data_IF_804014982179
#
_entry.id   IF_804014982179
#
_cell.length_a   1.000
_cell.length_b   1.000
_cell.length_c   1.000
_cell.angle_alpha   90.00
_cell.angle_beta   90.00
_cell.angle_gamma   90.00
#
_symmetry.space_group_name_H-M   'P 1'
#
loop_
_entity.id
_entity.type
_entity.pdbx_description
1 polymer ?
#
# COMPACT_ATOMS: atom_id res chain seq x y z
N UNK A 1 19.47 -22.92 -78.56
CA UNK A 1 20.23 -23.33 -77.68
C UNK A 1 19.74 -24.03 -76.20
N UNK A 2 19.38 -25.26 -76.49
CA UNK A 2 19.95 -26.37 -75.37
C UNK A 2 19.27 -25.87 -73.85
N UNK A 3 18.89 -27.09 -72.88
CA UNK A 3 19.07 -27.57 -72.06
C UNK A 3 18.76 -27.09 -70.66
N UNK A 4 17.54 -27.41 -69.79
CA UNK A 4 17.89 -27.97 -68.95
C UNK A 4 18.76 -28.99 -68.49
N UNK A 5 19.61 -28.54 -67.17
CA UNK A 5 19.28 -30.25 -66.04
C UNK A 5 20.31 -29.41 -64.60
N UNK A 6 19.65 -29.83 -63.60
CA UNK A 6 19.72 -30.07 -62.50
C UNK A 6 21.39 -30.39 -62.09
N UNK A 7 20.86 -30.05 -60.42
CA UNK A 7 22.12 -30.54 -59.38
C UNK A 7 21.58 -30.30 -57.96
N UNK A 8 21.20 -31.89 -57.83
CA UNK A 8 21.24 -32.60 -56.58
C UNK A 8 19.95 -32.59 -54.92
N UNK A 9 19.28 -32.87 -54.65
CA UNK A 9 18.63 -33.08 -53.34
C UNK A 9 19.97 -34.13 -52.39
N UNK A 10 20.59 -33.75 -51.36
CA UNK A 10 20.86 -34.77 -50.57
C UNK A 10 20.48 -34.46 -49.18
N UNK A 11 19.72 -35.21 -48.18
CA UNK A 11 19.39 -34.95 -47.21
C UNK A 11 20.56 -35.46 -46.15
N UNK A 12 20.68 -35.16 -44.83
CA UNK A 12 20.96 -35.52 -43.68
C UNK A 12 20.51 -34.12 -42.21
N UNK A 13 19.53 -34.53 -41.20
CA UNK A 13 19.80 -35.21 -40.47
C UNK A 13 19.61 -34.47 -39.15
N UNK A 14 19.19 -34.44 -38.51
CA UNK A 14 19.10 -34.03 -36.61
C UNK A 14 20.33 -33.48 -36.23
N UNK A 15 20.08 -32.40 -35.25
CA UNK A 15 20.77 -32.68 -34.38
C UNK A 15 20.42 -30.84 -33.19
N UNK A 16 19.27 -31.18 -32.54
CA UNK A 16 20.04 -30.04 -31.66
C UNK A 16 19.61 -28.41 -31.23
N UNK A 17 19.29 -27.49 -30.80
CA UNK A 17 17.83 -28.04 -29.67
C UNK A 17 17.39 -26.33 -30.00
N UNK A 18 16.04 -26.38 -29.92
CA UNK A 18 15.37 -25.35 -29.48
C UNK A 18 15.47 -25.60 -27.76
N UNK A 19 15.78 -24.52 -27.31
CA UNK A 19 16.07 -24.12 -25.71
C UNK A 19 14.35 -23.99 -25.32
N UNK A 20 13.81 -24.50 -24.87
CA UNK A 20 12.85 -25.23 -24.05
C UNK A 20 13.20 -24.46 -22.71
N UNK A 21 12.97 -23.46 -22.73
CA UNK A 21 13.54 -22.93 -21.13
C UNK A 21 12.19 -23.72 -20.24
N UNK A 22 13.00 -24.52 -19.88
CA UNK A 22 12.66 -25.99 -18.19
C UNK A 22 12.64 -24.71 -18.00
N UNK A 23 11.56 -23.93 -17.43
CA UNK A 23 11.24 -23.58 -16.02
C UNK A 23 10.96 -24.89 -15.34
N UNK A 24 12.27 -24.90 -14.19
CA UNK A 24 12.28 -25.92 -13.55
C UNK A 24 10.87 -25.86 -12.69
N UNK A 25 10.73 -27.17 -12.99
CA UNK A 25 9.45 -27.72 -12.43
C UNK A 25 9.39 -28.00 -10.80
N UNK A 26 10.43 -28.09 -10.23
CA UNK A 26 10.82 -27.32 -8.88
C UNK A 26 10.72 -26.19 -7.81
N UNK A 27 10.70 -25.17 -8.98
CA UNK A 27 10.43 -23.88 -8.42
C UNK A 27 8.64 -23.48 -8.87
N UNK A 28 8.17 -23.99 -9.04
CA UNK A 28 6.46 -24.01 -9.14
C UNK A 28 5.86 -23.96 -8.12
N UNK A 29 6.28 -25.27 -7.13
CA UNK A 29 5.51 -25.68 -5.75
C UNK A 29 6.02 -24.45 -4.40
N UNK A 30 7.02 -24.24 -4.92
CA UNK A 30 7.69 -22.61 -4.17
C UNK A 30 6.66 -21.81 -4.08
N UNK A 31 6.09 -21.20 -5.03
CA UNK A 31 4.62 -20.38 -5.26
C UNK A 31 3.35 -20.43 -5.14
N UNK A 32 3.03 -21.94 -5.30
CA UNK A 32 1.73 -22.16 -4.28
C UNK A 32 1.69 -22.65 -2.99
N UNK A 33 0.87 -22.39 -2.20
CA UNK A 33 0.65 -22.87 -1.02
C UNK A 33 -0.74 -23.24 -0.68
N UNK A 34 -1.14 -24.59 -0.81
CA UNK A 34 -2.46 -25.22 -1.08
C UNK A 34 -1.93 -25.95 0.14
N UNK A 35 -3.23 -26.38 0.44
CA UNK A 35 -4.22 -27.29 1.36
C UNK A 35 -3.57 -27.53 2.64
N UNK A 36 -3.52 -26.44 3.06
CA UNK A 36 -2.43 -26.04 4.95
C UNK A 36 -3.14 -25.92 5.63
N UNK A 37 -2.78 -26.99 6.67
CA UNK A 37 -4.00 -27.17 8.08
C UNK A 37 -3.38 -27.14 9.35
N UNK A 38 -3.69 -26.52 9.68
CA UNK A 38 -3.11 -26.33 11.22
C UNK A 38 -1.37 -25.93 11.33
N UNK A 39 -0.85 -25.15 10.14
CA UNK A 39 0.28 -25.02 9.69
C UNK A 39 0.72 -23.70 9.84
N UNK A 40 2.12 -23.75 10.46
CA UNK A 40 2.82 -22.06 9.89
C UNK A 40 3.57 -22.09 8.55
N UNK A 41 3.58 -21.16 7.67
CA UNK A 41 4.28 -21.64 6.60
C UNK A 41 5.08 -20.33 6.44
N UNK A 42 5.92 -20.11 6.05
CA UNK A 42 6.87 -18.73 5.64
C UNK A 42 7.28 -18.22 4.38
N UNK A 43 7.63 -17.37 3.96
CA UNK A 43 8.48 -17.45 2.59
C UNK A 43 9.49 -16.00 3.12
N UNK A 44 10.50 -15.87 3.22
CA UNK A 44 11.71 -15.24 3.45
C UNK A 44 11.97 -14.42 2.24
N UNK A 45 12.84 -12.98 2.65
CA UNK A 45 13.05 -11.85 1.82
C UNK A 45 14.06 -12.99 0.65
N UNK A 46 14.19 -12.35 -0.36
CA UNK A 46 14.33 -12.95 -1.74
C UNK A 46 14.08 -14.21 -2.21
N UNK A 47 13.17 -15.04 -1.58
CA UNK A 47 12.35 -15.98 -2.02
C UNK A 47 11.97 -15.75 -3.31
N UNK A 48 10.84 -14.86 -2.91
CA UNK A 48 9.62 -15.12 -4.15
C UNK A 48 10.30 -13.73 -5.19
N UNK A 49 11.31 -12.99 -5.21
CA UNK A 49 11.52 -11.63 -5.79
C UNK A 49 10.79 -11.49 -6.83
N UNK A 50 9.43 -10.91 -6.66
CA UNK A 50 8.46 -10.53 -7.27
C UNK A 50 8.03 -11.55 -8.38
N UNK A 51 7.82 -12.70 -7.96
CA UNK A 51 6.84 -13.64 -8.90
C UNK A 51 5.31 -13.26 -8.37
N UNK A 52 4.52 -14.49 -8.70
CA UNK A 52 3.40 -14.60 -8.69
C UNK A 52 3.02 -15.68 -7.54
N UNK A 53 1.74 -15.66 -6.43
CA UNK A 53 1.72 -16.51 -5.24
C UNK A 53 0.70 -16.65 -5.35
N UNK A 54 -0.10 -18.00 -5.66
CA UNK A 54 -1.19 -18.69 -4.90
C UNK A 54 -0.96 -19.63 -3.78
N UNK A 55 -2.33 -18.87 -2.81
CA UNK A 55 -3.30 -19.15 -1.31
C UNK A 55 -4.25 -19.67 -1.95
N UNK A 56 -4.55 -21.11 -0.98
CA UNK A 56 -5.95 -22.01 -1.92
C UNK A 56 -5.68 -22.88 -0.95
N UNK A 57 -7.11 -23.28 -0.37
CA UNK A 57 -7.70 -24.48 0.07
C UNK A 57 -7.09 -24.12 1.53
N UNK A 58 -6.20 -23.66 2.59
CA UNK A 58 -5.56 -23.37 3.57
C UNK A 58 -7.07 -23.21 4.78
N UNK A 59 -6.72 -23.78 5.99
CA UNK A 59 -7.54 -23.99 7.01
C UNK A 59 -6.71 -23.38 8.25
N UNK A 60 -7.24 -23.08 9.32
CA UNK A 60 -6.68 -22.47 10.84
C UNK A 60 -5.25 -22.71 10.75
N UNK A 61 -4.48 -21.75 9.54
CA UNK A 61 -3.11 -21.88 9.16
C UNK A 61 -2.19 -20.39 9.11
N UNK A 62 -1.25 -20.16 9.29
CA UNK A 62 -0.34 -18.86 9.35
C UNK A 62 0.25 -18.71 8.17
N UNK A 63 0.03 -17.88 7.30
CA UNK A 63 0.95 -17.77 6.07
C UNK A 63 1.90 -16.33 6.49
N UNK A 64 2.98 -16.08 6.04
CA UNK A 64 4.08 -14.69 5.98
C UNK A 64 4.51 -15.19 4.63
N UNK A 65 4.45 -13.88 4.15
CA UNK A 65 5.32 -13.81 2.89
C UNK A 65 5.98 -12.47 2.67
N UNK A 66 7.17 -12.83 3.47
CA UNK A 66 7.88 -11.47 3.60
C UNK A 66 9.09 -11.13 2.45
N UNK A 67 8.52 -10.85 1.52
CA UNK A 67 8.83 -10.41 0.00
C UNK A 67 8.12 -9.75 -0.66
N UNK A 68 8.47 -9.42 -1.51
CA UNK A 68 7.64 -8.35 -2.77
C UNK A 68 7.49 -9.37 -3.40
N UNK A 69 5.89 -9.26 -4.31
CA UNK A 69 5.29 -10.27 -5.29
C UNK A 69 4.67 -9.78 -6.14
N UNK A 70 4.44 -9.76 -7.57
CA UNK A 70 3.99 -9.65 -8.59
C UNK A 70 2.62 -9.19 -8.45
N UNK A 71 1.94 -10.51 -7.96
CA UNK A 71 0.45 -10.70 -7.76
C UNK A 71 -0.03 -11.57 -6.44
N UNK A 72 -1.25 -11.83 -5.99
CA UNK A 72 -1.64 -12.71 -4.67
C UNK A 72 -2.96 -13.21 -5.48
N UNK A 73 -3.28 -14.18 -5.36
CA UNK A 73 -4.85 -14.81 -5.21
C UNK A 73 -4.81 -15.79 -4.06
N UNK A 74 -5.60 -15.38 -2.99
CA UNK A 74 -6.10 -16.43 -1.96
C UNK A 74 -7.35 -16.36 -2.26
N UNK A 75 -7.60 -18.08 -2.16
CA UNK A 75 -8.75 -18.45 -2.28
C UNK A 75 -9.35 -19.76 -1.75
N UNK A 76 -10.69 -20.03 -0.96
CA UNK A 76 -10.82 -21.08 -0.46
C UNK A 76 -10.18 -21.05 0.56
N UNK A 77 -10.11 -20.02 1.37
CA UNK A 77 -9.02 -20.06 2.92
C UNK A 77 -9.96 -20.11 3.96
N UNK A 78 -9.81 -21.35 5.12
CA UNK A 78 -10.84 -20.61 6.14
C UNK A 78 -10.29 -20.44 7.46
N UNK A 79 -10.09 -19.05 8.32
CA UNK A 79 -9.42 -19.13 9.60
C UNK A 79 -8.03 -19.07 9.26
N UNK A 80 -7.54 -18.30 8.45
CA UNK A 80 -6.29 -18.27 8.23
C UNK A 80 -5.73 -16.90 8.62
N UNK A 81 -4.24 -16.80 9.08
CA UNK A 81 -3.82 -15.40 9.30
C UNK A 81 -3.09 -15.36 8.28
N UNK A 82 -2.67 -14.28 7.46
CA UNK A 82 -2.11 -13.88 6.12
C UNK A 82 -1.14 -12.65 6.43
N UNK A 83 -0.18 -12.83 6.33
CA UNK A 83 1.13 -11.51 5.94
C UNK A 83 1.37 -11.63 4.87
N UNK A 84 1.21 -10.67 4.01
CA UNK A 84 1.72 -10.58 2.51
C UNK A 84 2.67 -9.15 2.41
N UNK A 85 3.88 -9.35 1.95
CA UNK A 85 4.73 -7.85 1.71
C UNK A 85 4.38 -7.40 0.54
N UNK A 86 4.86 -5.94 -0.18
CA UNK A 86 4.49 -5.08 -0.88
C UNK A 86 4.07 -6.02 -2.32
N UNK A 87 2.78 -6.16 -2.46
CA UNK A 87 2.72 -6.20 -4.01
C UNK A 87 1.96 -5.30 -5.18
N UNK A 88 3.18 -5.57 -6.15
CA UNK A 88 3.13 -4.68 -6.97
C UNK A 88 1.89 -4.46 -8.27
N UNK A 89 1.33 -5.48 -8.11
CA UNK A 89 -0.41 -5.21 -8.98
C UNK A 89 -1.58 -5.56 -7.59
N UNK A 90 -1.99 -6.39 -7.74
CA UNK A 90 -3.29 -6.93 -7.15
C UNK A 90 -2.78 -7.79 -6.41
N UNK A 91 -3.82 -7.89 -5.10
CA UNK A 91 -4.70 -9.24 -4.43
C UNK A 91 -5.82 -9.12 -4.87
N UNK A 92 -6.22 -10.52 -5.03
CA UNK A 92 -7.46 -10.94 -5.16
C UNK A 92 -7.92 -12.44 -4.56
N UNK A 93 -9.05 -11.98 -3.27
CA UNK A 93 -9.36 -12.74 -1.88
C UNK A 93 -10.35 -13.32 -2.50
N UNK A 94 -10.75 -14.68 -2.84
CA UNK A 94 -12.25 -15.41 -2.95
C UNK A 94 -12.55 -16.42 -2.72
N UNK A 95 -13.87 -16.38 -1.62
CA UNK A 95 -14.22 -17.64 -1.53
C UNK A 95 -14.14 -17.73 0.04
N UNK A 96 -13.16 -16.84 0.76
CA UNK A 96 -12.57 -16.88 1.97
C UNK A 96 -13.12 -16.68 3.20
N UNK A 97 -13.10 -17.22 4.60
CA UNK A 97 -13.95 -17.48 5.82
C UNK A 97 -13.11 -16.82 6.96
N UNK A 98 -13.05 -15.71 7.44
CA UNK A 98 -12.40 -15.70 9.14
C UNK A 98 -11.29 -15.50 9.19
N UNK A 99 -11.10 -14.60 7.97
CA UNK A 99 -9.14 -14.86 7.98
C UNK A 99 -8.90 -13.10 8.26
N UNK A 100 -7.87 -12.77 8.80
CA UNK A 100 -6.88 -11.65 9.28
C UNK A 100 -6.12 -11.33 7.95
N UNK A 101 -6.05 -10.58 7.67
CA UNK A 101 -5.18 -10.34 6.34
C UNK A 101 -4.17 -8.82 6.69
N UNK A 102 -2.60 -9.08 6.51
CA UNK A 102 -2.16 -7.93 6.12
C UNK A 102 -1.32 -8.07 5.18
N UNK A 103 -1.90 -6.77 4.37
CA UNK A 103 -0.87 -6.54 2.86
C UNK A 103 -1.33 -5.23 2.44
N UNK A 104 -0.19 -4.77 1.64
CA UNK A 104 0.06 -3.47 0.76
C UNK A 104 0.47 -3.93 -0.99
N UNK A 105 -0.73 -2.98 -1.60
CA UNK A 105 -0.79 -3.44 -3.18
C UNK A 105 -1.47 -2.23 -3.64
N UNK A 106 -1.05 -2.70 -5.15
CA UNK A 106 -1.73 -1.63 -5.79
C UNK A 106 -3.18 -1.78 -6.25
N UNK A 107 -3.73 -2.92 -5.89
CA UNK A 107 -5.67 -3.18 -6.82
C UNK A 107 -5.48 -4.25 -4.82
N UNK A 108 -6.85 -3.39 -4.45
CA UNK A 108 -7.16 -5.06 -3.66
C UNK A 108 -8.90 -5.04 -3.61
N UNK A 109 -8.87 -6.83 -4.14
CA UNK A 109 -10.48 -6.80 -4.85
C UNK A 109 -10.71 -8.50 -3.60
N UNK A 110 -11.87 -8.20 -3.16
CA UNK A 110 -12.54 -9.33 -2.40
C UNK A 110 -13.84 -9.78 -3.26
N UNK A 111 -14.03 -11.31 -3.02
CA UNK A 111 -15.32 -11.92 -3.72
C UNK A 111 -15.56 -12.87 -2.57
N UNK A 112 -16.67 -13.25 -2.62
CA UNK A 112 -17.70 -14.07 -1.93
C UNK A 112 -17.25 -14.36 -0.54
N UNK A 113 -16.41 -13.14 0.04
CA UNK A 113 -15.50 -13.35 1.64
C UNK A 113 -16.79 -13.17 2.47
N UNK A 114 -16.43 -14.04 4.16
CA UNK A 114 -17.15 -13.61 4.73
C UNK A 114 -16.28 -13.54 6.12
N UNK A 115 -16.66 -12.14 6.48
CA UNK A 115 -15.61 -11.87 8.31
C UNK A 115 -14.25 -12.01 7.91
N UNK A 116 -13.36 -11.34 6.83
CA UNK A 116 -12.35 -10.74 7.09
C UNK A 116 -11.60 -9.43 7.45
N UNK A 117 -10.38 -9.75 8.04
CA UNK A 117 -10.31 -8.18 8.71
C UNK A 117 -9.26 -7.75 8.39
N UNK A 118 -8.92 -6.98 7.70
CA UNK A 118 -7.45 -6.48 6.82
C UNK A 118 -7.10 -5.29 6.85
N UNK A 119 -5.96 -5.46 7.77
CA UNK A 119 -4.77 -4.44 7.81
C UNK A 119 -4.18 -3.96 5.96
N UNK A 120 -4.29 -2.91 5.89
CA UNK A 120 -4.76 -2.25 4.05
C UNK A 120 -3.76 -1.26 4.09
N UNK A 121 -2.79 -1.58 2.93
CA UNK A 121 -2.47 -0.46 2.38
C UNK A 121 -2.91 -0.52 0.72
N UNK A 122 -3.65 0.69 0.06
CA UNK A 122 -3.85 0.08 -1.08
C UNK A 122 -3.65 1.35 -1.99
N UNK A 123 -3.00 1.18 -2.86
CA UNK A 123 -2.81 1.99 -3.91
C UNK A 123 -3.81 2.76 -4.85
N UNK A 124 -5.02 2.15 -5.34
CA UNK A 124 -5.88 2.73 -5.69
C UNK A 124 -7.56 1.95 -4.85
N UNK A 125 -8.33 2.75 -5.28
CA UNK A 125 -9.96 2.13 -4.50
C UNK A 125 -10.15 1.09 -4.00
N UNK A 126 -9.72 0.65 -3.10
CA UNK A 126 -9.98 -1.17 -2.24
C UNK A 126 -11.81 -1.45 -2.82
N UNK A 127 -11.96 -2.57 -3.47
CA UNK A 127 -13.04 -3.34 -3.99
C UNK A 127 -13.52 -4.33 -3.02
N UNK A 128 -14.99 -4.65 -2.82
CA UNK A 128 -15.27 -5.29 -2.16
C UNK A 128 -16.34 -5.70 -3.22
N UNK A 129 -17.03 -7.78 -3.63
CA UNK A 129 -18.53 -7.76 -3.80
C UNK A 129 -18.80 -9.08 -3.41
N UNK A 130 -20.00 -9.53 -3.39
CA UNK A 130 -20.50 -10.43 -2.77
C UNK A 130 -20.19 -10.65 -1.24
N UNK A 131 -19.64 -9.98 -0.39
CA UNK A 131 -19.02 -9.91 0.60
C UNK A 131 -19.51 -9.24 1.78
N UNK A 132 -19.48 -10.02 3.06
CA UNK A 132 -19.97 -9.02 4.39
C UNK A 132 -19.01 -9.45 5.67
N UNK A 133 -19.36 -8.54 6.55
CA UNK A 133 -19.03 -8.28 7.82
C UNK A 133 -17.07 -7.93 7.52
N UNK A 134 -16.56 -7.65 6.46
CA UNK A 134 -15.37 -7.05 5.98
C UNK A 134 -15.28 -5.78 7.14
N UNK A 135 -13.76 -5.78 7.42
CA UNK A 135 -13.09 -4.62 8.73
C UNK A 135 -12.03 -4.22 7.88
N UNK A 136 -12.03 -3.38 7.63
CA UNK A 136 -10.75 -2.77 7.42
C UNK A 136 -9.68 -1.76 8.41
N UNK A 137 -8.21 -1.92 8.06
CA UNK A 137 -7.47 -1.18 9.00
C UNK A 137 -6.04 -0.55 8.36
N UNK A 138 -5.62 0.73 8.73
CA UNK A 138 -4.24 1.08 8.06
C UNK A 138 -2.97 -0.03 8.24
N UNK A 139 -2.59 -0.54 7.45
CA UNK A 139 -1.29 -0.80 7.14
C UNK A 139 -0.29 -0.76 8.31
N UNK A 140 0.36 -1.49 9.41
CA UNK A 140 0.93 -0.90 10.51
C UNK A 140 2.15 -2.24 10.46
N UNK A 141 3.49 -1.88 9.96
CA UNK A 141 3.93 -3.32 10.27
C UNK A 141 5.80 -2.57 9.82
N UNK A 142 6.50 -3.08 10.27
CA UNK A 142 8.15 -2.79 9.77
C UNK A 142 9.23 -4.33 9.69
N UNK A 143 9.71 -4.76 9.11
CA UNK A 143 10.95 -5.32 9.04
C UNK A 143 11.86 -4.70 7.82
N UNK A 144 12.95 -4.89 8.16
CA UNK A 144 14.65 -4.35 7.59
C UNK A 144 14.59 -4.66 6.51
N UNK A 145 14.07 -5.46 5.49
CA UNK A 145 13.63 -5.35 4.01
C UNK A 145 12.55 -4.73 3.59
N UNK A 146 11.64 -4.05 4.23
CA UNK A 146 10.53 -3.98 3.82
C UNK A 146 10.54 -2.70 3.11
N UNK A 147 11.23 -1.69 3.31
CA UNK A 147 11.23 -0.63 2.41
C UNK A 147 11.69 -1.14 1.24
N UNK A 148 12.78 -1.17 1.27
CA UNK A 148 13.41 -2.01 0.04
C UNK A 148 12.60 -2.70 -1.23
N UNK A 149 11.90 -3.81 -0.66
CA UNK A 149 10.31 -4.33 -1.58
C UNK A 149 9.30 -3.04 -1.62
N UNK A 150 8.98 -2.55 -0.97
CA UNK A 150 8.23 -0.97 -1.36
C UNK A 150 9.05 -0.61 -2.66
N UNK A 151 10.21 -0.28 -2.40
CA UNK A 151 10.69 0.60 -4.03
C UNK A 151 11.25 -0.41 -5.00
N UNK A 152 11.08 -1.89 -4.80
CA UNK A 152 11.00 -2.86 -5.42
C UNK A 152 9.32 -3.25 -6.35
N UNK A 153 8.48 -3.10 -5.86
CA UNK A 153 7.01 -3.50 -5.83
C UNK A 153 6.46 -1.85 -6.74
N UNK A 154 7.09 -0.82 -6.72
CA UNK A 154 6.68 0.87 -7.14
C UNK A 154 5.49 1.30 -6.29
N UNK A 155 5.74 0.79 -4.94
CA UNK A 155 4.79 1.42 -4.19
C UNK A 155 5.10 2.67 -3.44
N UNK A 156 4.08 3.61 -3.10
CA UNK A 156 5.07 4.51 -2.58
C UNK A 156 3.77 4.62 -1.02
N UNK A 157 4.87 4.29 0.08
CA UNK A 157 4.10 4.37 1.35
C UNK A 157 2.80 5.95 2.01
N UNK A 158 3.18 6.89 1.08
CA UNK A 158 2.46 7.69 1.27
C UNK A 158 0.71 7.44 0.24
N UNK A 159 0.77 6.57 -0.68
CA UNK A 159 -0.40 6.69 -1.28
C UNK A 159 -0.99 4.81 -0.47
N UNK A 160 -2.09 5.52 0.03
CA UNK A 160 -2.95 4.56 1.11
C UNK A 160 -4.23 5.23 1.24
N UNK A 161 -5.44 4.35 0.39
CA UNK A 161 -6.54 4.24 0.16
C UNK A 161 -7.40 3.61 0.97
N UNK A 162 -7.04 2.77 1.94
CA UNK A 162 -7.48 1.58 2.45
C UNK A 162 -8.84 1.92 3.10
N UNK A 163 -8.90 3.16 3.32
CA UNK A 163 -10.77 3.18 4.44
C UNK A 163 -11.70 3.27 3.07
N UNK A 164 -11.28 3.71 2.05
CA UNK A 164 -11.93 4.25 0.71
C UNK A 164 -12.55 3.37 0.10
N UNK A 165 -13.48 2.35 0.85
CA UNK A 165 -13.92 0.92 0.14
C UNK A 165 -15.22 1.59 -0.75
N UNK A 166 -14.76 0.99 -2.11
CA UNK A 166 -16.25 0.28 -2.97
C UNK A 166 -16.60 -1.15 -2.66
N UNK A 167 -17.89 -0.76 -2.74
CA UNK A 167 -19.09 -2.62 -2.64
C UNK A 167 -20.14 -2.15 -4.01
N UNK A 168 -19.17 -3.28 -4.65
CA UNK A 168 -20.28 -3.69 -6.04
C UNK A 168 -21.43 -4.03 -5.57
N UNK A 169 -21.75 -4.75 -4.33
CA UNK A 169 -23.16 -5.70 -4.04
C UNK A 169 -23.90 -4.60 -2.47
N UNK A 170 -24.05 -3.48 -2.71
CA UNK A 170 -24.50 -2.97 -1.22
C UNK A 170 -25.88 -3.86 -1.17
N UNK A 171 -26.30 -4.26 0.12
CA UNK A 171 -27.91 -4.85 -0.20
C UNK A 171 -28.75 -3.71 0.96
N UNK A 172 -29.68 -2.96 0.09
CA UNK A 172 -30.36 -1.69 0.66
C UNK A 172 -31.09 -2.63 2.08
N UNK A 173 -31.36 -1.54 3.15
CA UNK A 173 -31.98 -1.79 4.60
C UNK A 173 -31.10 -2.72 4.86
N UNK A 174 -30.09 -3.30 4.63
CA UNK A 174 -29.24 -3.65 6.06
C UNK A 174 -27.65 -3.62 6.39
N UNK A 175 -27.57 -4.03 7.45
CA UNK A 175 -25.70 -3.37 7.65
C UNK A 175 -25.03 -3.02 6.88
N UNK A 176 -24.09 -2.38 6.68
CA UNK A 176 -23.24 -1.88 6.15
C UNK A 176 -22.11 -3.26 5.72
N UNK A 177 -21.63 -3.87 4.62
CA UNK A 177 -20.76 -4.97 4.69
C UNK A 177 -19.56 -4.84 4.47
N UNK A 178 -19.53 -3.86 5.34
CA UNK A 178 -17.86 -3.33 5.29
C UNK A 178 -18.05 -2.19 6.86
N UNK A 179 -17.02 -2.34 7.82
CA UNK A 179 -16.64 -1.64 8.74
C UNK A 179 -15.37 -1.06 8.54
N UNK A 180 -14.67 -0.63 9.86
CA UNK A 180 -13.15 0.38 9.81
C UNK A 180 -12.92 -1.11 11.79
N UNK A 181 -11.86 -1.68 12.07
CA UNK A 181 -11.18 -2.22 12.96
C UNK A 181 -10.94 -0.87 13.84
N UNK A 182 -11.23 -1.02 15.00
CA UNK A 182 -10.85 0.49 16.34
C UNK A 182 -9.62 0.80 15.92
N UNK A 183 -9.02 1.92 16.23
CA UNK A 183 -7.60 2.85 16.33
C UNK A 183 -7.15 2.36 17.40
N UNK A 184 -7.63 2.06 18.48
CA UNK A 184 -6.57 0.98 19.17
C UNK A 184 -5.88 0.10 18.89
N UNK A 185 -6.60 -1.18 18.07
CA UNK A 185 -6.30 -2.29 17.57
C UNK A 185 -4.92 -2.60 16.56
N UNK A 186 -4.22 -3.37 17.06
CA UNK A 186 -2.73 -3.36 16.69
C UNK A 186 -2.76 -4.38 15.60
N UNK A 187 -2.03 -4.42 14.46
CA UNK A 187 -1.90 -5.68 13.62
C UNK A 187 -2.00 -6.84 14.51
N UNK A 188 -1.07 -7.26 15.17
CA UNK A 188 -0.52 -8.48 16.36
C UNK A 188 -1.85 -9.00 16.67
N UNK A 189 -2.65 -8.18 17.21
CA UNK A 189 -3.68 -8.72 17.81
C UNK A 189 -4.91 -9.28 16.66
N UNK A 190 -4.31 -9.42 15.24
CA UNK A 190 -5.47 -10.17 14.40
C UNK A 190 -4.26 -11.02 13.79
N UNK A 191 -3.26 -10.43 13.59
CA UNK A 191 -2.00 -11.43 12.51
C UNK A 191 -0.71 -11.47 14.03
N UNK A 192 -0.83 -13.15 14.13
CA UNK A 192 0.66 -13.57 15.20
C UNK A 192 1.95 -12.80 14.65
N UNK A 193 2.71 -12.09 15.24
CA UNK A 193 3.80 -12.12 14.64
C UNK A 193 4.84 -13.60 14.83
N UNK A 194 5.57 -14.24 14.13
CA UNK A 194 5.67 -15.74 13.95
C UNK A 194 7.08 -15.18 14.75
N UNK A 195 7.38 -16.33 15.35
CA UNK A 195 8.43 -16.67 16.11
C UNK A 195 9.47 -17.46 15.63
N UNK A 196 10.81 -17.98 15.84
CA UNK A 196 11.41 -18.75 15.59
C UNK A 196 13.21 -17.95 14.57
N UNK A 197 13.94 -19.19 14.94
CA UNK A 197 15.65 -18.49 14.65
C UNK A 197 15.41 -17.88 13.47
N UNK A 198 14.92 -18.42 12.13
CA UNK A 198 14.41 -17.88 10.86
C UNK A 198 14.02 -16.37 10.94
N UNK A 199 13.72 -15.83 11.96
CA UNK A 199 12.57 -14.78 11.62
C UNK A 199 13.61 -13.25 12.53
N UNK A 200 14.84 -13.99 13.65
CA UNK A 200 15.26 -13.40 14.26
C UNK A 200 15.97 -11.86 13.18
N UNK A 201 16.53 -12.33 12.38
CA UNK A 201 16.70 -11.36 11.31
C UNK A 201 16.38 -10.33 10.58
N UNK A 202 15.39 -10.50 10.29
CA UNK A 202 14.12 -9.70 9.75
C UNK A 202 14.01 -8.76 10.48
N UNK A 203 14.34 -8.34 12.03
CA UNK A 203 13.85 -7.44 12.88
C UNK A 203 12.07 -7.02 13.01
N UNK A 204 11.13 -8.33 12.98
CA UNK A 204 9.89 -7.95 12.76
C UNK A 204 9.21 -7.01 13.82
N UNK A 205 8.55 -5.59 13.77
CA UNK A 205 8.16 -4.85 14.60
C UNK A 205 6.40 -4.57 13.85
N UNK A 206 5.80 -5.01 14.76
CA UNK A 206 4.53 -4.52 14.70
C UNK A 206 4.05 -3.19 15.35
N UNK A 207 4.50 -2.45 16.49
CA UNK A 207 4.35 -1.52 16.37
C UNK A 207 4.17 -0.31 15.38
N UNK A 208 3.07 0.28 15.93
CA UNK A 208 2.61 1.26 15.26
C UNK A 208 3.50 2.30 14.78
N UNK A 209 4.57 2.61 15.92
CA UNK A 209 5.78 3.91 15.87
C UNK A 209 6.71 3.25 15.10
N UNK A 210 7.15 2.15 14.87
CA UNK A 210 8.37 1.94 13.68
C UNK A 210 7.43 1.34 12.44
N UNK A 211 6.30 1.54 12.17
CA UNK A 211 5.82 1.26 11.01
C UNK A 211 6.39 1.87 9.81
N UNK A 212 6.62 1.32 9.06
CA UNK A 212 6.96 1.86 7.77
C UNK A 212 6.12 3.16 7.05
N UNK A 213 4.77 2.45 6.91
CA UNK A 213 3.90 3.18 6.30
C UNK A 213 3.40 3.95 7.11
N UNK A 214 3.12 5.58 6.89
CA UNK A 214 2.12 5.99 7.79
C UNK A 214 1.23 5.99 8.86
N UNK A 215 0.53 5.76 9.56
CA UNK A 215 -0.97 5.51 10.22
C UNK A 215 -1.69 6.82 10.31
N UNK A 216 -2.83 6.32 8.59
CA UNK A 216 -3.65 7.38 8.75
C UNK A 216 -5.02 6.99 9.11
N UNK A 217 -5.96 8.16 9.48
CA UNK A 217 -7.24 8.21 10.22
C UNK A 217 -8.13 7.74 9.01
N UNK A 218 -7.80 7.96 7.77
CA UNK A 218 -8.75 7.12 6.62
C UNK A 218 -9.97 8.56 6.69
N UNK A 219 -11.17 7.68 6.23
CA UNK A 219 -12.54 8.11 5.82
C UNK A 219 -13.40 7.74 7.40
N UNK A 220 -12.70 7.69 8.50
CA UNK A 220 -12.91 7.86 9.55
C UNK A 220 -13.85 9.48 10.03
N UNK A 221 -14.74 9.71 11.11
CA UNK A 221 -15.16 10.38 11.68
C UNK A 221 -13.78 11.62 12.22
N UNK A 222 -14.14 12.86 11.35
CA UNK A 222 -13.29 13.45 11.76
C UNK A 222 -13.07 13.87 13.27
N UNK A 223 -11.95 14.46 13.94
CA UNK A 223 -11.89 14.46 15.06
C UNK A 223 -12.42 16.05 15.62
N UNK A 224 -11.99 16.90 14.58
CA UNK A 224 -12.25 18.25 14.73
C UNK A 224 -12.83 19.05 12.83
N UNK A 225 -13.62 20.16 13.10
CA UNK A 225 -13.81 20.37 11.70
C UNK A 225 -12.61 21.49 10.99
N UNK A 226 -11.56 21.40 11.81
CA UNK A 226 -10.37 22.17 11.73
C UNK A 226 -9.24 21.06 10.47
N UNK A 227 -8.83 21.28 9.75
CA UNK A 227 -7.76 20.47 8.54
C UNK A 227 -6.60 21.65 8.48
N UNK A 228 -5.24 20.54 8.05
CA UNK A 228 -4.44 21.74 7.66
C UNK A 228 -3.46 20.89 6.41
N UNK A 229 -3.72 20.95 5.35
CA UNK A 229 -2.06 20.77 4.22
C UNK A 229 -1.42 21.21 4.68
N UNK A 230 -0.48 20.58 4.35
CA UNK A 230 0.98 20.14 4.57
C UNK A 230 1.72 19.43 3.25
N UNK A 231 2.36 20.38 2.10
CA UNK A 231 3.10 19.93 1.25
C UNK A 231 4.42 20.17 1.02
N UNK A 232 5.32 19.16 0.97
CA UNK A 232 6.98 18.79 0.75
C UNK A 232 6.72 19.12 -0.71
N UNK A 233 7.90 19.45 -1.34
CA UNK A 233 8.05 19.97 -2.79
C UNK A 233 9.57 18.88 -2.87
N UNK A 234 9.77 17.89 -3.93
CA UNK A 234 10.76 17.02 -3.68
C UNK A 234 12.50 17.70 -3.79
N UNK A 235 12.99 17.13 -2.92
CA UNK A 235 14.40 18.21 -3.23
C UNK A 235 15.44 16.99 -3.30
N UNK A 236 15.13 15.04 -3.17
CA UNK A 236 15.64 14.12 -2.47
C UNK A 236 15.54 13.77 -0.71
N UNK A 237 15.10 14.69 -0.10
CA UNK A 237 14.65 14.42 1.04
C UNK A 237 13.62 14.88 1.79
N UNK A 238 12.45 15.01 0.82
CA UNK A 238 11.20 15.54 1.41
C UNK A 238 10.50 14.31 1.94
N UNK A 239 10.42 12.90 1.64
CA UNK A 239 10.28 11.86 2.45
C UNK A 239 10.61 11.71 3.71
N UNK A 240 11.85 11.98 4.07
CA UNK A 240 12.11 12.01 5.38
C UNK A 240 12.03 13.10 6.12
N UNK A 241 11.82 14.16 5.86
CA UNK A 241 10.97 15.17 6.41
C UNK A 241 9.46 14.77 7.03
N UNK A 242 8.70 14.55 6.04
CA UNK A 242 7.22 14.61 6.13
C UNK A 242 6.93 13.04 7.16
N UNK A 243 7.99 12.27 6.65
CA UNK A 243 8.00 11.26 8.18
C UNK A 243 8.11 11.75 9.24
N UNK A 244 9.25 12.37 9.56
CA UNK A 244 9.79 13.56 10.65
C UNK A 244 8.70 14.72 11.38
N UNK A 245 7.79 15.10 10.54
CA UNK A 245 6.69 15.69 10.86
C UNK A 245 5.55 14.94 11.50
N UNK A 246 5.13 13.77 10.85
CA UNK A 246 4.39 13.45 11.08
C UNK A 246 4.46 12.67 12.50
N UNK A 247 5.87 12.09 12.66
CA UNK A 247 6.19 11.51 14.38
C UNK A 247 6.42 12.93 15.27
N UNK A 248 6.81 13.93 14.88
CA UNK A 248 6.61 15.17 15.48
C UNK A 248 5.16 15.63 16.27
N UNK A 249 4.65 15.51 15.43
CA UNK A 249 3.15 16.20 15.95
C UNK A 249 2.30 14.84 16.37
N UNK A 250 2.41 13.68 16.33
CA UNK A 250 1.86 12.72 16.96
C UNK A 250 2.46 12.85 18.52
N UNK A 251 3.64 12.87 18.69
CA UNK A 251 4.64 12.93 20.01
C UNK A 251 3.84 13.86 20.45
N UNK A 252 3.91 15.08 19.79
CA UNK A 252 3.84 16.38 20.76
C UNK A 252 2.02 16.70 20.77
N UNK A 253 1.33 16.50 19.77
CA UNK A 253 -0.43 16.39 19.98
C UNK A 253 -0.69 15.18 19.61
N UNK A 254 -1.16 14.13 20.54
CA UNK A 254 -1.70 12.97 20.21
C UNK A 254 -2.99 13.09 19.67
N UNK A 255 -3.55 14.21 19.63
CA UNK A 255 -4.82 14.74 19.88
C UNK A 255 -5.15 14.99 17.67
N UNK A 256 -3.92 15.37 17.14
CA UNK A 256 -3.95 15.89 15.67
C UNK A 256 -3.52 14.67 15.25
N UNK A 257 -4.14 13.96 14.14
CA UNK A 257 -4.28 12.68 13.50
C UNK A 257 -4.08 13.65 12.17
N UNK A 258 -3.43 12.32 11.55
CA UNK A 258 -2.67 12.57 9.80
C UNK A 258 -4.12 11.68 9.02
N UNK A 259 -4.74 12.31 8.70
CA UNK A 259 -6.01 12.11 8.09
C UNK A 259 -5.67 11.03 6.86
N UNK A 260 -4.70 11.92 5.76
CA UNK A 260 -4.66 10.73 4.76
C UNK A 260 -3.10 11.56 4.28
N UNK A 261 -2.51 10.96 3.24
CA UNK A 261 -1.15 11.49 2.46
C UNK A 261 -1.13 10.91 1.01
N UNK A 262 -0.91 11.42 0.63
CA UNK A 262 -0.62 11.17 -1.03
C UNK A 262 1.16 11.92 -1.86
N UNK A 263 1.47 10.96 -2.56
CA UNK A 263 2.82 11.16 -3.20
C UNK A 263 2.43 11.55 -4.81
N UNK A 264 2.41 12.35 -5.73
CA UNK A 264 1.83 12.75 -6.67
C UNK A 264 2.95 13.61 -7.64
N UNK A 265 2.74 13.96 -8.87
CA UNK A 265 3.15 14.68 -9.86
C UNK A 265 2.31 16.13 -9.73
N UNK A 266 2.49 16.69 -9.78
CA UNK A 266 1.78 17.82 -9.65
C UNK A 266 1.92 18.97 -10.88
N UNK A 267 1.27 19.45 -11.81
CA UNK A 267 1.64 20.48 -12.90
C UNK A 267 1.31 21.51 -12.58
N UNK A 268 1.78 22.80 -13.02
CA UNK A 268 1.96 24.17 -12.79
C UNK A 268 0.56 24.92 -12.32
N UNK A 269 -0.47 24.64 -13.57
CA UNK A 269 -1.74 24.57 -13.23
C UNK A 269 -2.54 24.32 -12.18
N UNK A 270 -2.39 23.04 -11.86
CA UNK A 270 -2.90 22.35 -10.27
C UNK A 270 -1.92 23.36 -9.20
N UNK A 271 -0.77 23.58 -9.28
CA UNK A 271 -0.11 23.98 -8.28
C UNK A 271 -0.77 25.61 -8.12
N UNK A 272 -0.84 26.10 -9.32
CA UNK A 272 -1.90 27.57 -8.98
C UNK A 272 -2.98 27.14 -7.93
N UNK A 273 -3.81 26.01 -8.22
CA UNK A 273 -5.25 26.18 -8.06
C UNK A 273 -5.28 25.54 -6.43
N UNK A 274 -4.20 24.97 -6.50
CA UNK A 274 -3.69 24.41 -4.80
C UNK A 274 -3.68 25.09 -3.56
N UNK A 275 -2.57 26.35 -3.89
CA UNK A 275 -1.52 26.92 -3.62
C UNK A 275 -2.03 28.43 -3.27
N UNK A 276 -2.92 28.71 -4.07
CA UNK A 276 -3.55 30.15 -4.58
C UNK A 276 -2.30 30.90 -4.67
N UNK A 277 -1.09 30.73 -5.58
CA UNK A 277 0.10 31.53 -5.36
C UNK A 277 1.01 30.87 -6.63
N UNK A 278 1.85 31.22 -7.29
CA UNK A 278 2.90 31.14 -8.25
C UNK A 278 3.92 30.82 -7.88
N UNK A 279 4.39 31.43 -6.26
CA UNK A 279 5.37 30.88 -6.08
C UNK A 279 6.09 29.20 -6.01
N UNK A 280 5.08 28.24 -6.21
CA UNK A 280 5.78 27.26 -6.16
C UNK A 280 5.12 26.19 -7.47
N UNK A 281 5.23 27.24 -8.31
CA UNK A 281 5.48 26.79 -10.06
C UNK A 281 6.60 25.75 -10.23
N UNK A 282 7.62 26.22 -10.13
CA UNK A 282 9.00 25.99 -10.39
C UNK A 282 9.29 24.31 -9.74
N UNK A 283 8.73 24.70 -8.48
CA UNK A 283 8.95 23.42 -7.39
C UNK A 283 8.40 22.17 -7.38
N UNK A 284 7.04 22.61 -8.11
CA UNK A 284 6.44 21.14 -8.37
C UNK A 284 6.93 20.42 -9.17
N UNK A 285 8.15 21.26 -10.39
CA UNK A 285 8.87 20.67 -11.26
C UNK A 285 10.01 19.65 -11.47
N UNK A 286 10.07 19.76 -10.22
CA UNK A 286 11.33 18.95 -9.48
C UNK A 286 10.66 17.52 -9.13
N UNK A 287 9.35 17.12 -9.54
CA UNK A 287 9.45 15.80 -9.29
C UNK A 287 7.88 15.29 -8.51
N UNK A 288 7.29 14.16 -8.17
CA UNK A 288 6.53 14.20 -7.23
C UNK A 288 6.30 15.20 -5.62
N UNK A 289 5.72 15.52 -5.27
CA UNK A 289 4.99 15.75 -3.95
C UNK A 289 4.54 15.26 -3.20
N UNK A 290 4.47 15.50 -1.79
CA UNK A 290 4.23 14.80 -0.73
C UNK A 290 3.14 15.33 0.04
N UNK A 291 1.75 15.13 0.03
CA UNK A 291 0.60 16.05 0.69
C UNK A 291 0.31 15.24 1.38
N UNK A 292 -0.02 16.13 3.02
CA UNK A 292 -0.48 15.39 4.17
C UNK A 292 -1.48 16.51 4.79
N UNK A 293 -2.43 15.53 5.03
CA UNK A 293 -3.66 16.56 5.70
C UNK A 293 -3.53 16.23 7.25
N UNK A 294 -3.83 17.13 8.08
CA UNK A 294 -3.57 16.94 9.46
C UNK A 294 -4.90 17.48 9.65
N UNK A 295 -5.50 16.69 11.11
CA UNK A 295 -6.68 17.51 11.31
C UNK A 295 -7.14 17.41 13.08
N UNK A 296 -7.36 18.21 13.65
CA UNK A 296 -7.70 18.45 15.09
C UNK A 296 -7.63 20.22 15.35
N UNK A 297 -8.26 20.76 16.55
CA UNK A 297 -8.13 21.36 17.26
C UNK A 297 -7.12 22.28 16.96
N UNK A 298 -7.20 23.93 16.52
CA UNK A 298 -6.07 24.30 16.15
C UNK A 298 -4.89 23.94 15.25
N UNK A 299 -5.15 22.76 14.39
CA UNK A 299 -4.44 22.39 13.40
C UNK A 299 -3.78 23.00 12.53
N UNK A 300 -4.05 24.23 11.85
CA UNK A 300 -3.18 25.15 10.88
C UNK A 300 -2.04 25.67 12.04
N UNK A 301 -2.09 26.52 13.04
CA UNK A 301 -1.33 27.08 14.00
C UNK A 301 -0.20 25.74 14.62
N UNK A 302 -0.71 24.84 14.72
CA UNK A 302 0.42 23.27 15.14
C UNK A 302 1.31 23.18 14.14
N UNK A 303 0.84 22.63 13.02
CA UNK A 303 1.12 22.24 11.99
C UNK A 303 2.12 22.92 11.41
N UNK A 304 1.90 24.88 11.39
CA UNK A 304 2.89 26.09 11.26
C UNK A 304 4.16 25.64 12.36
N UNK A 305 4.09 25.70 13.70
CA UNK A 305 5.09 25.69 14.72
C UNK A 305 5.81 24.68 13.63
N UNK A 306 5.44 23.42 13.81
CA UNK A 306 6.05 21.93 14.01
C UNK A 306 7.01 22.11 12.52
N UNK A 307 5.99 22.83 10.96
CA UNK A 307 7.37 23.23 9.93
C UNK A 307 8.43 24.20 10.09
N UNK A 308 8.20 25.14 10.81
CA UNK A 308 9.33 26.39 11.26
C UNK A 308 10.64 25.35 12.07
N UNK A 309 10.11 24.61 13.13
CA UNK A 309 11.43 23.72 13.39
C UNK A 309 11.50 22.77 12.81
N UNK A 310 10.81 21.74 12.00
CA UNK A 310 11.55 21.15 11.15
C UNK A 310 12.80 21.50 10.32
N UNK A 311 12.02 22.89 9.72
CA UNK A 311 12.68 23.21 8.63
C UNK A 311 14.22 24.12 9.04
N UNK A 312 14.42 24.32 10.25
CA UNK A 312 15.61 25.00 11.33
C UNK A 312 16.79 24.35 10.44
N UNK A 313 17.63 25.01 9.51
CA UNK A 313 18.76 24.72 8.79
C UNK A 313 18.30 23.53 8.13
N UNK A 314 17.21 23.77 6.92
CA UNK A 314 17.40 23.13 5.60
C UNK A 314 16.77 24.12 4.74
N UNK A 315 17.02 23.71 3.78
CA UNK A 315 17.08 24.43 2.59
C UNK A 315 15.88 23.98 1.68
N UNK A 316 14.70 23.03 2.11
CA UNK A 316 13.83 22.46 1.73
C UNK A 316 12.42 23.23 1.44
N UNK A 317 11.88 23.51 0.35
CA UNK A 317 10.62 23.73 0.53
C UNK A 317 9.19 22.99 0.88
N UNK A 318 9.15 23.64 1.82
CA UNK A 318 7.46 23.18 2.42
C UNK A 318 6.16 24.26 2.31
N UNK A 319 5.31 23.92 1.82
CA UNK A 319 3.57 24.58 1.92
C UNK A 319 3.15 24.09 3.19
N UNK A 320 2.41 25.27 4.04
CA UNK A 320 1.59 25.14 5.00
C UNK A 320 0.12 26.13 4.82
N UNK A 321 -0.93 25.42 4.73
CA UNK A 321 -2.06 26.19 4.96
C UNK A 321 -1.70 27.31 6.07
N UNK A 322 -2.30 28.37 5.57
CA UNK A 322 -2.13 29.96 6.16
C UNK A 322 -3.50 29.96 7.41
N UNK A 323 -4.27 29.53 6.98
CA UNK A 323 -5.84 29.84 8.17
C UNK A 323 -6.67 28.28 7.61
N UNK A 324 -7.92 28.37 8.65
CA UNK A 324 -8.41 27.27 8.55
C UNK A 324 -9.70 27.12 7.63
N UNK A 325 -9.85 28.26 7.11
CA UNK A 325 -11.03 28.52 5.91
C UNK A 325 -10.35 28.71 4.47
N UNK A 326 -8.70 28.64 4.58
CA UNK A 326 -8.08 28.49 3.29
C UNK A 326 -7.03 26.87 3.50
N UNK A 327 -7.43 26.57 4.28
CA UNK A 327 -7.00 24.81 4.78
C UNK A 327 -8.49 24.02 4.17
N UNK A 328 -9.64 24.14 4.23
CA UNK A 328 -9.73 23.35 3.75
C UNK A 328 -10.57 23.23 2.12
N UNK A 329 -10.48 24.55 1.59
CA UNK A 329 -10.34 24.59 0.14
C UNK A 329 -8.99 23.90 -0.55
N UNK A 330 -8.06 24.25 0.33
CA UNK A 330 -6.28 23.79 -0.18
C UNK A 330 -6.40 22.33 0.03
N UNK A 331 -6.94 21.63 0.98
CA UNK A 331 -7.22 20.28 1.23
C UNK A 331 -8.00 19.55 -0.26
N UNK A 332 -9.56 20.34 -0.64
CA UNK A 332 -10.39 19.64 -1.15
C UNK A 332 -9.55 19.56 -2.38
N UNK A 333 -9.49 20.94 -2.93
CA UNK A 333 -8.49 21.19 -3.91
C UNK A 333 -6.88 20.11 -4.40
N UNK A 334 -6.38 19.77 -3.63
CA UNK A 334 -5.27 18.51 -3.76
C UNK A 334 -5.57 17.52 -3.93
N UNK A 335 -6.95 16.87 -2.96
CA UNK A 335 -7.06 15.53 -3.01
C UNK A 335 -8.02 15.35 -4.25
N UNK A 336 -8.55 15.96 -4.77
CA UNK A 336 -9.77 16.20 -5.90
C UNK A 336 -8.67 16.03 -7.32
N UNK A 337 -7.56 16.21 -7.42
CA UNK A 337 -6.59 16.40 -8.23
C UNK A 337 -5.90 15.14 -8.02
N UNK A 338 -5.60 15.25 -6.89
CA UNK A 338 -4.53 13.83 -6.73
C UNK A 338 -5.69 12.32 -7.30
N UNK A 339 -6.63 12.54 -6.66
CA UNK A 339 -8.09 11.24 -7.62
C UNK A 339 -8.38 10.71 -8.19
N UNK A 340 -8.40 12.40 -9.24
CA UNK A 340 -8.67 12.46 -10.47
C UNK A 340 -6.88 12.13 -11.59
N UNK A 341 -5.65 12.02 -11.16
CA UNK A 341 -5.05 11.26 -11.88
C UNK A 341 -4.31 10.15 -11.00
N UNK A 342 -4.71 9.73 -10.13
CA UNK A 342 -4.83 8.11 -9.78
C UNK A 342 -5.69 7.34 -10.09
N UNK A 343 -7.34 7.90 -10.70
CA UNK A 343 -8.69 7.38 -11.16
C UNK A 343 -8.23 6.77 -12.41
N UNK A 344 -7.30 7.73 -13.06
CA UNK A 344 -6.80 6.58 -14.54
C UNK A 344 -6.09 5.76 -15.03
#
# INVERSE_FOLDING_TARGET
>A
MDNSCCFFLRTCKNLHACTQDKRDKSNVENFIIDGKKGETVSRLPGTVNGEQIVIQNCQDSNIYIFDHIATVSVDDCINCNIFLGPIKSSVFIRDCKQCRVAVACQQFRTRDCFQVDTFLLCGTQPIIESSSRMKFACFSFNYKELEQQFKSSGLSIFNNNWSNIHDFTPVPEEDVNFSYIPPESTLSDFVPVPEGAEFESLQLSPDPNASLVPQTWGRRRKLSDESCLVVFFNDGSSAERAIRLIHSLKAKNPQCVLVQSKEILMEPDDSRRVFESESYITAVQGGPVIGLEFNCDGCVSLCQAAVVELMAGTTGLVFVSQSAEAAEKQVEAFYNFADMQMGI
#
